data_IF_009421325048
#
_entry.id   IF_009421325048
#
_cell.length_a   1.000
_cell.length_b   1.000
_cell.length_c   1.000
_cell.angle_alpha   90.00
_cell.angle_beta   90.00
_cell.angle_gamma   90.00
#
_symmetry.space_group_name_H-M   'P 1'
#
loop_
_entity.id
_entity.type
_entity.pdbx_description
1 polymer ?
#
# COMPACT_ATOMS: atom_id res chain seq x y z
N UNK A 1 12.80 16.29 28.08
CA UNK A 1 10.81 16.20 28.44
C UNK A 1 11.33 14.64 27.22
N UNK A 2 10.12 14.17 28.07
CA UNK A 2 10.20 13.09 27.03
C UNK A 2 8.83 13.48 26.17
N UNK A 3 8.67 13.00 24.38
CA UNK A 3 8.12 13.22 23.67
C UNK A 3 7.63 11.91 23.67
N UNK A 4 6.22 12.08 22.89
CA UNK A 4 5.08 11.07 22.66
C UNK A 4 5.77 10.16 21.59
N UNK A 5 5.94 9.17 21.12
CA UNK A 5 6.38 8.66 20.51
C UNK A 5 5.28 8.71 18.75
N UNK A 6 5.96 8.80 17.60
CA UNK A 6 5.10 8.61 16.22
C UNK A 6 3.74 8.32 16.10
N UNK A 7 4.14 6.83 16.53
CA UNK A 7 2.90 5.80 16.80
C UNK A 7 1.79 6.38 17.47
N UNK A 8 2.18 6.56 18.69
CA UNK A 8 1.55 7.71 19.79
C UNK A 8 0.57 8.76 19.26
N UNK A 9 1.15 9.73 18.63
CA UNK A 9 0.60 10.84 17.99
C UNK A 9 -0.27 10.17 16.59
N UNK A 10 0.09 9.56 16.07
CA UNK A 10 -0.90 9.36 15.04
C UNK A 10 -1.74 8.40 15.42
N UNK A 11 -1.79 7.23 16.04
CA UNK A 11 -3.48 6.80 17.19
C UNK A 11 -3.61 8.23 17.78
N UNK A 12 -3.36 9.22 18.27
CA UNK A 12 -4.03 10.47 18.78
C UNK A 12 -4.91 10.82 17.99
N UNK A 13 -4.88 10.88 16.43
CA UNK A 13 -5.17 11.92 15.24
C UNK A 13 -5.79 10.75 15.17
N UNK A 14 -6.01 9.78 14.70
CA UNK A 14 -7.35 8.68 14.29
C UNK A 14 -8.35 8.57 15.32
N UNK A 15 -7.71 8.61 16.56
CA UNK A 15 -8.94 8.91 18.04
C UNK A 15 -8.80 7.12 18.57
N UNK A 16 -7.60 6.43 18.03
CA UNK A 16 -7.32 5.06 17.87
C UNK A 16 -6.67 4.71 19.95
N UNK A 17 -6.38 5.55 20.36
CA UNK A 17 -5.79 5.10 21.94
C UNK A 17 -6.84 5.57 22.85
N UNK A 18 -6.64 4.88 24.12
CA UNK A 18 -7.64 4.26 25.21
C UNK A 18 -8.34 6.33 26.26
N UNK A 19 -8.91 6.51 26.31
CA UNK A 19 -9.36 7.85 26.58
C UNK A 19 -8.29 8.07 27.64
N UNK A 20 -8.21 7.82 28.53
CA UNK A 20 -6.64 7.99 29.29
C UNK A 20 -5.56 8.59 28.79
N UNK A 21 -4.91 8.00 27.59
CA UNK A 21 -3.89 8.29 26.93
C UNK A 21 -3.86 9.82 26.03
N UNK A 22 -5.59 9.17 25.32
CA UNK A 22 -5.99 10.61 24.69
C UNK A 22 -5.39 12.01 25.20
N UNK A 23 -6.17 12.04 26.56
CA UNK A 23 -5.85 13.33 27.28
C UNK A 23 -4.49 13.42 27.48
N UNK A 24 -3.85 12.86 28.15
CA UNK A 24 -2.56 12.89 28.30
C UNK A 24 -1.67 13.23 26.89
N UNK A 25 -1.85 12.84 25.60
CA UNK A 25 -0.92 13.28 24.77
C UNK A 25 -1.75 15.03 23.78
N UNK A 26 -2.98 15.20 24.53
CA UNK A 26 -3.74 16.43 24.33
C UNK A 26 -3.55 17.48 25.23
N UNK A 27 -3.11 17.20 26.33
CA UNK A 27 -2.39 18.09 27.56
C UNK A 27 -0.67 18.43 27.06
N UNK A 28 0.21 17.07 26.23
CA UNK A 28 1.28 17.55 26.02
C UNK A 28 1.69 18.19 24.47
N UNK A 29 0.70 17.91 23.96
CA UNK A 29 0.42 18.81 23.16
C UNK A 29 0.14 20.62 22.87
N UNK A 30 -0.81 20.59 24.24
CA UNK A 30 -0.37 22.02 24.75
C UNK A 30 0.22 22.53 25.31
N UNK A 31 1.77 21.96 25.64
CA UNK A 31 2.26 22.10 26.81
C UNK A 31 4.11 22.20 25.90
N UNK A 32 4.06 21.41 24.43
CA UNK A 32 5.13 21.24 23.31
C UNK A 32 4.93 21.86 22.36
N UNK A 33 5.84 23.04 22.00
CA UNK A 33 5.88 23.86 20.88
C UNK A 33 5.78 22.57 19.49
N UNK A 34 6.92 21.62 19.23
CA UNK A 34 7.68 21.08 18.89
C UNK A 34 6.58 20.11 18.25
N UNK A 35 5.74 19.10 19.15
CA UNK A 35 4.99 18.23 18.82
C UNK A 35 3.63 18.59 18.49
N UNK A 36 3.62 20.04 19.03
CA UNK A 36 2.69 20.80 18.31
C UNK A 36 2.05 21.05 16.49
N UNK A 37 3.69 21.44 16.58
CA UNK A 37 3.72 21.66 14.61
C UNK A 37 3.72 20.61 14.18
N UNK A 38 4.27 19.06 14.90
CA UNK A 38 4.49 17.98 13.80
C UNK A 38 2.94 17.27 13.90
N UNK A 39 1.45 17.75 14.82
CA UNK A 39 0.88 17.62 14.90
C UNK A 39 -0.48 18.26 13.82
N UNK A 40 0.04 19.09 13.97
CA UNK A 40 -0.54 20.00 13.02
C UNK A 40 0.10 20.20 11.43
N UNK A 41 0.93 19.78 10.96
CA UNK A 41 1.55 19.29 9.79
C UNK A 41 0.50 17.90 9.43
N UNK A 42 0.51 16.95 10.03
CA UNK A 42 0.04 16.11 9.55
C UNK A 42 -1.51 16.20 9.75
N UNK A 43 -2.35 17.13 10.69
CA UNK A 43 -3.93 17.22 10.20
C UNK A 43 -4.04 18.50 8.89
N UNK A 44 -3.36 18.99 8.61
CA UNK A 44 -3.30 20.21 7.15
C UNK A 44 -3.09 19.30 6.09
N UNK A 45 -2.16 17.99 6.04
CA UNK A 45 -1.62 17.37 4.74
C UNK A 45 -2.87 16.53 4.64
N UNK A 46 -3.63 15.92 5.82
CA UNK A 46 -5.06 15.05 6.07
C UNK A 46 -5.92 15.99 5.09
N UNK A 47 -6.11 17.20 5.50
CA UNK A 47 -7.15 17.92 5.33
C UNK A 47 -7.10 18.48 3.34
N UNK A 48 -5.99 18.15 3.17
CA UNK A 48 -5.52 18.54 1.42
C UNK A 48 -6.09 17.66 0.93
N UNK A 49 -5.60 15.95 1.50
CA UNK A 49 -6.10 15.25 0.87
C UNK A 49 -7.72 14.99 0.66
N UNK A 50 -8.40 15.04 2.28
CA UNK A 50 -10.14 14.94 2.06
C UNK A 50 -10.77 16.04 1.06
N UNK A 51 -9.90 17.28 0.58
CA UNK A 51 -10.39 18.39 -0.41
C UNK A 51 -10.30 18.31 -1.91
N UNK A 52 -9.37 16.39 -1.98
CA UNK A 52 -8.84 16.54 -3.19
C UNK A 52 -9.92 15.22 -3.95
N UNK A 53 -10.32 16.51 -4.40
CA UNK A 53 -12.15 15.29 -5.83
C UNK A 53 -11.03 14.57 -6.80
N UNK A 54 -11.39 14.23 -7.32
CA UNK A 54 -10.67 13.59 -8.50
C UNK A 54 -11.71 14.63 -9.57
N UNK A 55 -11.01 14.63 -10.72
CA UNK A 55 -11.40 15.96 -12.30
C UNK A 55 -12.56 14.97 -12.44
N UNK A 56 -13.71 15.72 -12.78
CA UNK A 56 -15.07 15.48 -12.89
C UNK A 56 -15.39 15.11 -14.34
N UNK A 57 -14.47 13.89 -15.22
CA UNK A 57 -15.54 14.17 -16.26
C UNK A 57 -16.72 14.71 -16.52
N UNK A 58 -16.47 14.91 -18.03
CA UNK A 58 -17.69 15.60 -18.31
C UNK A 58 -18.42 15.25 -19.11
N UNK A 59 -19.41 14.81 -17.69
CA UNK A 59 -20.91 14.20 -17.83
C UNK A 59 -21.59 14.45 -18.72
N UNK A 60 -21.25 14.23 -19.75
CA UNK A 60 -22.06 14.48 -21.24
C UNK A 60 -23.35 14.35 -21.18
N UNK A 61 -24.66 15.37 -20.74
CA UNK A 61 -25.88 14.93 -20.91
C UNK A 61 -26.67 14.26 -22.02
N UNK A 62 -26.45 13.34 -21.69
CA UNK A 62 -27.31 12.26 -22.42
C UNK A 62 -28.57 13.08 -23.20
N UNK A 63 -28.58 13.55 -24.42
CA UNK A 63 -29.84 14.18 -25.13
C UNK A 63 -31.02 13.12 -24.95
N UNK A 64 -31.77 12.62 -24.37
CA UNK A 64 -32.85 11.93 -24.00
C UNK A 64 -33.76 12.22 -25.56
N UNK A 65 -33.81 11.08 -26.58
CA UNK A 65 -34.85 11.29 -27.80
C UNK A 65 -35.91 11.86 -27.13
N UNK A 66 -36.59 12.98 -27.66
CA UNK A 66 -38.12 13.58 -27.31
C UNK A 66 -38.94 12.32 -28.06
N UNK A 67 -38.84 10.83 -28.13
CA UNK A 67 -39.78 10.75 -29.26
C UNK A 67 -40.45 9.59 -28.58
N UNK A 68 -40.34 9.66 -27.53
CA UNK A 68 -41.04 8.30 -26.14
C UNK A 68 -41.74 8.60 -25.59
N UNK A 69 -42.43 10.34 -25.15
CA UNK A 69 -43.37 10.68 -24.26
C UNK A 69 -44.77 9.66 -23.99
N UNK A 70 -44.95 9.03 -25.17
CA UNK A 70 -46.57 8.25 -25.12
C UNK A 70 -46.15 7.22 -24.04
N UNK A 71 -45.21 6.33 -24.59
CA UNK A 71 -44.82 5.32 -23.89
C UNK A 71 -44.47 5.23 -22.40
N UNK A 72 -43.34 6.66 -22.00
CA UNK A 72 -43.36 6.71 -20.47
C UNK A 72 -44.76 6.88 -19.81
N UNK A 73 -45.56 7.29 -20.40
CA UNK A 73 -47.00 7.80 -19.45
C UNK A 73 -47.70 6.05 -18.95
N UNK A 74 -47.23 5.34 -20.01
CA UNK A 74 -48.16 3.82 -19.87
C UNK A 74 -46.78 3.39 -18.53
N UNK A 75 -45.43 3.31 -18.57
CA UNK A 75 -44.32 2.82 -17.93
C UNK A 75 -44.95 3.48 -16.89
N UNK A 76 -45.12 4.48 -16.44
CA UNK A 76 -45.41 5.32 -15.05
C UNK A 76 -46.38 4.90 -14.53
N UNK A 77 -47.51 4.30 -14.88
CA UNK A 77 -48.81 3.44 -14.82
C UNK A 77 -48.31 2.00 -14.14
N UNK A 78 -47.66 1.37 -15.48
CA UNK A 78 -47.36 0.26 -15.20
C UNK A 78 -46.14 0.29 -13.93
N UNK A 79 -45.21 0.84 -13.22
CA UNK A 79 -44.68 1.03 -12.14
C UNK A 79 -45.83 1.56 -11.05
N UNK A 80 -46.50 2.31 -11.03
CA UNK A 80 -47.15 2.34 -9.99
C UNK A 80 -48.17 1.03 -9.71
N UNK A 81 -48.73 0.49 -10.56
CA UNK A 81 -49.57 -0.98 -10.84
C UNK A 81 -48.53 -1.74 -9.73
N UNK A 82 -47.86 -2.08 -10.37
CA UNK A 82 -46.50 -3.42 -9.82
C UNK A 82 -46.41 -2.49 -8.61
N UNK A 83 -45.71 -0.98 -8.40
CA UNK A 83 -45.48 -0.92 -7.01
C UNK A 83 -46.08 -0.75 -6.15
N UNK A 84 -47.77 -0.34 -6.09
CA UNK A 84 -48.69 -0.91 -5.22
C UNK A 84 -49.42 -2.70 -4.94
N UNK A 85 -48.93 -3.34 -5.88
CA UNK A 85 -48.96 -4.57 -5.81
C UNK A 85 -47.78 -5.13 -5.20
N UNK A 86 -46.73 -4.53 -5.57
CA UNK A 86 -45.45 -5.08 -4.19
C UNK A 86 -45.42 -4.50 -3.09
N UNK A 87 -45.67 -3.47 -2.84
CA UNK A 87 -45.85 -2.96 -1.47
C UNK A 87 -46.85 -3.83 -0.67
N UNK A 88 -48.34 -3.70 -0.98
CA UNK A 88 -49.30 -5.02 -0.47
C UNK A 88 -48.92 -5.95 -0.09
N UNK A 89 -47.94 -6.97 -1.38
CA UNK A 89 -47.83 -8.46 -1.40
C UNK A 89 -46.54 -8.39 -0.46
N UNK A 90 -45.93 -7.46 0.14
CA UNK A 90 -44.76 -7.01 0.87
C UNK A 90 -44.98 -7.57 2.33
N UNK A 91 -46.05 -6.58 2.75
CA UNK A 91 -46.50 -6.45 3.98
C UNK A 91 -46.62 -7.75 5.12
N UNK A 92 -47.87 -8.55 3.43
CA UNK A 92 -48.67 -9.58 4.21
C UNK A 92 -47.69 -11.29 3.83
N UNK A 93 -46.65 -10.94 3.55
CA UNK A 93 -45.60 -12.32 3.39
C UNK A 93 -44.78 -12.38 4.79
N UNK A 94 -45.35 -13.90 5.50
CA UNK A 94 -45.01 -14.25 6.65
C UNK A 94 -43.42 -13.85 6.15
N UNK A 95 -42.61 -13.78 7.52
CA UNK A 95 -41.05 -13.34 8.00
C UNK A 95 -40.82 -14.52 7.45
N UNK A 96 -39.52 -14.73 6.41
CA UNK A 96 -39.15 -15.91 6.32
C UNK A 96 -37.90 -16.98 7.08
N UNK A 97 -37.87 -17.99 7.97
CA UNK A 97 -37.62 -18.70 8.94
C UNK A 97 -35.75 -18.03 8.61
N UNK A 98 -35.48 -17.08 9.28
CA UNK A 98 -33.96 -16.87 9.19
C UNK A 98 -33.11 -18.22 9.50
N UNK A 99 -33.93 -18.96 10.50
CA UNK A 99 -32.77 -20.64 10.86
C UNK A 99 -33.20 -21.83 9.72
N UNK A 100 -33.92 -21.71 8.70
CA UNK A 100 -34.45 -22.50 7.95
C UNK A 100 -33.05 -22.19 6.89
N UNK A 101 -33.16 -20.56 6.34
CA UNK A 101 -32.41 -20.19 5.58
C UNK A 101 -30.40 -20.14 6.11
N UNK A 102 -30.54 -20.18 7.40
CA UNK A 102 -29.72 -20.26 7.78
C UNK A 102 -28.80 -22.10 7.59
N UNK A 103 -29.85 -22.76 7.83
CA UNK A 103 -29.73 -24.03 7.68
C UNK A 103 -29.36 -24.59 6.23
N UNK A 104 -29.74 -23.90 5.40
CA UNK A 104 -29.68 -23.74 4.10
C UNK A 104 -28.05 -23.32 3.27
N UNK A 105 -27.87 -22.32 3.99
CA UNK A 105 -26.84 -21.32 3.78
C UNK A 105 -24.86 -22.37 4.23
N UNK A 106 -25.41 -22.69 5.45
CA UNK A 106 -24.40 -22.95 6.49
C UNK A 106 -23.28 -23.92 5.31
N UNK A 107 -23.89 -24.66 4.46
CA UNK A 107 -22.85 -25.90 3.63
C UNK A 107 -22.36 -25.44 2.59
N UNK A 108 -22.84 -24.14 2.38
CA UNK A 108 -22.07 -23.17 1.04
C UNK A 108 -21.34 -22.65 1.30
N UNK A 109 -21.41 -21.81 2.29
CA UNK A 109 -20.23 -20.95 3.30
C UNK A 109 -18.80 -21.34 3.85
N UNK A 110 -19.33 -22.95 4.00
CA UNK A 110 -18.10 -23.85 4.22
C UNK A 110 -17.26 -24.30 3.08
N UNK A 111 -18.10 -24.17 1.97
CA UNK A 111 -17.38 -24.85 0.50
C UNK A 111 -16.27 -23.86 0.26
N UNK A 112 -17.19 -22.24 0.77
CA UNK A 112 -16.71 -20.78 0.22
C UNK A 112 -15.34 -20.98 1.07
N UNK A 113 -15.67 -21.32 2.42
CA UNK A 113 -14.40 -21.09 3.13
C UNK A 113 -13.12 -21.73 2.95
N UNK A 114 -13.32 -23.42 2.67
CA UNK A 114 -12.30 -23.98 2.11
C UNK A 114 -12.00 -24.04 0.88
N UNK A 115 -12.34 -23.29 0.28
CA UNK A 115 -11.72 -23.29 -1.31
C UNK A 115 -11.17 -21.51 -1.40
N UNK A 116 -11.34 -20.72 -0.73
CA UNK A 116 -10.58 -19.96 -0.16
C UNK A 116 -9.19 -20.22 0.66
N UNK A 117 -9.01 -21.14 2.28
CA UNK A 117 -8.02 -21.46 2.53
C UNK A 117 -7.18 -22.67 1.60
N UNK A 118 -7.64 -23.19 0.51
CA UNK A 118 -7.23 -24.04 -0.13
C UNK A 118 -6.23 -23.03 -1.32
N UNK A 119 -7.12 -21.57 -1.41
CA UNK A 119 -6.18 -20.73 -2.25
C UNK A 119 -5.37 -19.64 -1.87
N UNK A 120 -5.40 -19.63 -0.37
CA UNK A 120 -4.46 -18.76 -0.23
C UNK A 120 -3.17 -19.38 0.85
N UNK A 121 -3.27 -21.30 0.85
CA UNK A 121 -2.56 -22.06 1.38
C UNK A 121 -1.06 -22.42 -0.50
N UNK A 122 -2.04 -22.01 -1.23
CA UNK A 122 -1.17 -22.22 -2.56
C UNK A 122 -0.34 -20.99 -3.10
N UNK A 123 -1.21 -19.72 -2.34
CA UNK A 123 -0.76 -18.26 -2.57
C UNK A 123 0.52 -18.53 -1.60
N UNK A 124 0.38 -18.87 -0.24
CA UNK A 124 1.19 -18.41 0.58
C UNK A 124 2.46 -19.53 -0.22
N UNK A 125 2.48 -20.52 -0.64
CA UNK A 125 3.60 -21.74 -1.03
C UNK A 125 4.45 -20.85 -2.03
N UNK A 126 3.73 -20.41 -3.45
CA UNK A 126 4.26 -19.40 -4.37
C UNK A 126 5.05 -18.27 -3.69
N UNK A 127 4.34 -17.57 -2.89
CA UNK A 127 4.86 -16.46 -1.90
C UNK A 127 6.27 -17.11 -1.79
N UNK A 128 6.68 -18.03 -0.75
CA UNK A 128 7.77 -18.40 -0.09
C UNK A 128 8.36 -18.86 -0.88
N UNK A 129 8.13 -19.70 -2.12
CA UNK A 129 9.48 -19.91 -3.44
C UNK A 129 9.63 -19.19 -3.90
N UNK A 130 9.30 -17.28 -4.28
CA UNK A 130 9.74 -16.57 -4.70
C UNK A 130 10.96 -15.89 -3.87
N UNK A 131 10.71 -16.01 -2.33
CA UNK A 131 11.30 -15.28 -1.42
C UNK A 131 12.69 -16.07 -1.03
N UNK A 132 12.49 -17.53 -1.09
CA UNK A 132 13.68 -18.19 -1.20
C UNK A 132 14.43 -17.89 -2.41
N UNK A 133 14.12 -18.29 -3.59
CA UNK A 133 15.10 -17.60 -4.60
C UNK A 133 15.50 -16.55 -4.82
N UNK A 134 14.69 -15.41 -4.31
CA UNK A 134 16.03 -14.07 -3.97
C UNK A 134 17.07 -13.94 -2.98
N UNK A 135 16.35 -15.15 -1.84
CA UNK A 135 17.37 -14.79 -0.97
C UNK A 135 19.09 -15.51 -1.71
N UNK A 136 18.69 -16.85 -2.25
CA UNK A 136 19.86 -17.47 -2.68
C UNK A 136 20.35 -16.48 -3.87
N UNK A 137 20.06 -15.96 -4.58
CA UNK A 137 20.45 -14.68 -5.76
C UNK A 137 21.45 -13.90 -4.77
N UNK A 138 20.93 -13.23 -4.23
CA UNK A 138 21.79 -12.26 -2.79
C UNK A 138 22.60 -13.03 -2.54
N UNK A 139 22.61 -14.14 -1.90
CA UNK A 139 23.42 -14.27 -1.64
C UNK A 139 24.69 -15.00 -2.64
N UNK A 140 24.24 -15.08 -3.60
CA UNK A 140 25.45 -15.56 -4.82
C UNK A 140 26.02 -14.36 -5.32
N UNK A 141 25.29 -13.08 -5.34
CA UNK A 141 25.85 -11.96 -6.02
C UNK A 141 26.80 -11.14 -4.55
N UNK A 142 26.19 -11.50 -3.56
CA UNK A 142 27.29 -10.56 -2.48
C UNK A 142 28.78 -11.76 -2.88
N UNK A 143 28.73 -12.98 -2.80
CA UNK A 143 29.49 -13.60 -2.92
C UNK A 143 30.48 -13.23 -4.00
N UNK A 144 30.00 -13.31 -4.95
CA UNK A 144 30.94 -12.53 -6.36
C UNK A 144 31.49 -11.07 -6.03
N UNK A 145 30.59 -10.24 -5.97
CA UNK A 145 31.09 -8.53 -5.41
C UNK A 145 32.16 -8.77 -4.78
N UNK A 146 32.31 -9.93 -3.36
CA UNK A 146 33.37 -9.89 -2.47
C UNK A 146 34.60 -10.56 -3.12
N UNK A 147 34.50 -11.37 -4.92
CA UNK A 147 35.30 -11.86 -5.10
C UNK A 147 35.79 -10.87 -6.05
N UNK A 148 35.08 -9.68 -7.08
CA UNK A 148 35.61 -8.31 -7.91
C UNK A 148 36.37 -7.57 -6.56
N UNK A 149 35.95 -7.82 -5.56
CA UNK A 149 36.43 -6.43 -4.70
C UNK A 149 37.96 -7.07 -4.63
N UNK A 150 37.95 -8.56 -4.07
CA UNK A 150 39.26 -9.25 -3.58
C UNK A 150 40.22 -9.07 -4.90
N UNK A 151 39.85 -9.10 -6.20
CA UNK A 151 40.64 -8.92 -7.77
C UNK A 151 40.86 -7.58 -7.78
N UNK A 152 39.97 -6.46 -7.41
CA UNK A 152 40.30 -5.52 -7.86
C UNK A 152 41.72 -4.65 -6.39
N UNK A 153 41.57 -5.36 -5.85
CA UNK A 153 42.56 -5.10 -4.57
C UNK A 153 44.08 -5.76 -5.11
N UNK A 154 43.78 -6.68 -5.46
CA UNK A 154 45.27 -7.31 -5.97
C UNK A 154 45.40 -6.87 -6.97
N UNK A 155 44.57 -6.05 -8.42
CA UNK A 155 45.17 -5.50 -9.65
C UNK A 155 45.91 -3.99 -9.41
N UNK A 156 44.99 -3.72 -8.25
CA UNK A 156 45.71 -2.25 -7.37
C UNK A 156 46.93 -2.10 -7.11
N UNK A 157 47.19 -3.48 -6.39
CA UNK A 157 48.35 -3.56 -5.60
C UNK A 157 49.92 -4.01 -6.76
N UNK A 158 49.34 -4.54 -7.84
CA UNK A 158 50.06 -5.07 -9.05
C UNK A 158 50.88 -3.79 -9.51
N UNK A 159 49.33 -2.71 -9.73
CA UNK A 159 50.04 -1.69 -10.38
C UNK A 159 50.49 -0.50 -9.96
N UNK A 160 50.47 -0.86 -8.45
CA UNK A 160 51.37 0.21 -7.49
C UNK A 160 52.74 -0.23 -7.52
N UNK A 161 53.14 -1.24 -7.09
CA UNK A 161 54.28 -2.10 -7.27
C UNK A 161 55.08 -1.27 -8.86
N UNK A 162 54.39 -1.90 -9.71
CA UNK A 162 54.66 -1.63 -10.92
C UNK A 162 54.99 -0.25 -11.13
N UNK A 163 54.23 0.58 -10.69
CA UNK A 163 54.19 2.16 -10.55
C UNK A 163 55.64 2.61 -10.14
N UNK A 164 55.60 2.19 -8.37
CA UNK A 164 57.12 2.58 -7.90
C UNK A 164 58.29 1.69 -8.63
N UNK A 165 58.48 1.04 -9.13
CA UNK A 165 59.24 0.30 -10.09
C UNK A 165 60.00 0.96 -11.37
N UNK A 166 59.03 1.99 -11.68
CA UNK A 166 59.24 2.42 -13.10
C UNK A 166 59.61 4.14 -12.52
N UNK A 167 59.23 4.67 -10.92
CA UNK A 167 59.53 5.64 -10.53
C UNK A 167 60.83 5.48 -10.28
N UNK A 168 61.66 4.10 -9.82
CA UNK A 168 63.12 3.96 -9.45
C UNK A 168 64.04 3.89 -10.52
N UNK A 169 63.63 3.20 -11.75
CA UNK A 169 64.10 3.56 -13.17
C UNK A 169 64.56 4.57 -13.57
N UNK A 170 63.40 5.80 -13.56
CA UNK A 170 63.14 6.81 -14.24
C UNK A 170 64.42 7.96 -13.01
N UNK A 171 64.21 7.76 -11.73
CA UNK A 171 65.34 8.35 -11.30
C UNK A 171 66.39 8.02 -10.98
N UNK A 172 67.04 6.54 -11.76
CA UNK A 172 68.36 6.04 -12.12
C UNK A 172 69.47 6.10 -13.03
N UNK A 173 68.18 6.78 -13.72
CA UNK A 173 68.75 7.29 -15.39
C UNK A 173 69.39 8.44 -14.85
N UNK A 174 70.57 7.97 -15.53
CA UNK A 174 71.96 9.05 -15.96
C UNK A 174 72.04 9.42 -17.63
N UNK A 175 71.78 11.09 -17.21
CA UNK A 175 71.75 11.48 -18.54
C UNK A 175 73.02 11.18 -19.47
N UNK A 176 73.24 10.37 -20.61
CA UNK A 176 74.35 10.27 -21.36
C UNK A 176 75.50 10.86 -21.38
N UNK A 177 76.52 11.74 -21.19
CA UNK A 177 77.25 12.78 -21.64
C UNK A 177 77.21 13.08 -22.75
N UNK A 178 76.95 14.38 -23.39
CA UNK A 178 76.92 14.73 -24.96
C UNK A 178 78.72 15.02 -25.36
N UNK A 179 79.12 13.88 -26.71
CA UNK A 179 79.81 13.97 -27.30
C UNK A 179 80.86 14.88 -28.36
#
# INVERSE_FOLDING_TARGET
MNHPTREDLVAHLYGELPPEQQATISAHLHECAECQQVATAWRDSMAELDTWRLPELPVQPKRTPTLWAPFVRWAAAACLAAGLGFLGGRFSAPAPDATALRAALAPELLKVTAAMDAKLAEDRRAVTEILRTMQTQRTEDYASLRRALETLALNTEDSLETAQQQIVQLASFTEPAPR
#
